data_IF_984960340962
#
_entry.id   IF_984960340962
#
_cell.length_a   1.000
_cell.length_b   1.000
_cell.length_c   1.000
_cell.angle_alpha   90.00
_cell.angle_beta   90.00
_cell.angle_gamma   90.00
#
_symmetry.space_group_name_H-M   'P 1'
#
loop_
_entity.id
_entity.type
_entity.pdbx_description
1 polymer ?
#
# COMPACT_ATOMS: atom_id res chain seq x y z
N UNK A 1 17.62 -12.35 -59.14
CA UNK A 1 18.09 -12.28 -57.44
C UNK A 1 17.21 -11.08 -57.12
N UNK A 2 15.82 -10.77 -56.17
CA UNK A 2 15.20 -9.63 -56.39
C UNK A 2 15.68 -8.37 -55.34
N UNK A 3 15.30 -7.16 -55.77
CA UNK A 3 15.85 -5.86 -54.94
C UNK A 3 14.85 -5.94 -53.01
N UNK A 4 14.23 -6.78 -52.76
CA UNK A 4 13.61 -7.60 -51.60
C UNK A 4 14.81 -7.90 -50.97
N UNK A 5 15.99 -8.82 -50.60
CA UNK A 5 16.89 -9.21 -50.63
C UNK A 5 18.29 -8.15 -49.81
N UNK A 6 18.31 -6.96 -50.57
CA UNK A 6 19.11 -5.77 -50.47
C UNK A 6 18.26 -4.89 -49.15
N UNK A 7 16.99 -5.13 -49.16
CA UNK A 7 16.75 -3.92 -48.43
C UNK A 7 16.48 -4.52 -47.00
N UNK A 8 16.65 -5.80 -46.84
CA UNK A 8 16.47 -6.91 -45.54
C UNK A 8 17.36 -7.56 -45.26
N UNK A 9 18.79 -7.31 -45.73
CA UNK A 9 20.03 -6.90 -45.12
C UNK A 9 20.55 -5.92 -44.55
N UNK A 10 20.25 -4.72 -45.09
CA UNK A 10 20.44 -3.51 -44.50
C UNK A 10 19.44 -3.15 -42.98
N UNK A 11 18.50 -3.03 -43.25
CA UNK A 11 17.42 -3.04 -41.95
C UNK A 11 18.29 -3.93 -40.88
N UNK A 12 18.76 -5.51 -40.80
CA UNK A 12 18.85 -6.46 -39.99
C UNK A 12 20.43 -5.92 -39.52
N UNK A 13 21.50 -5.13 -40.49
CA UNK A 13 22.36 -5.01 -39.75
C UNK A 13 22.82 -3.73 -39.18
N UNK A 14 21.79 -2.72 -39.51
CA UNK A 14 21.12 -1.09 -38.90
C UNK A 14 20.57 -1.27 -37.66
N UNK A 15 19.83 -2.16 -37.44
CA UNK A 15 19.23 -3.05 -36.17
C UNK A 15 20.09 -3.27 -34.95
N UNK A 16 21.00 -4.31 -35.60
CA UNK A 16 22.24 -5.48 -34.55
C UNK A 16 23.06 -3.82 -34.47
N UNK A 17 23.55 -2.48 -35.17
CA UNK A 17 24.53 -1.63 -35.14
C UNK A 17 24.29 -0.62 -34.00
N UNK A 18 22.61 -0.51 -34.33
CA UNK A 18 22.47 0.69 -33.23
C UNK A 18 22.39 0.56 -31.48
N UNK A 19 22.15 -0.61 -31.13
CA UNK A 19 22.18 -2.07 -29.95
C UNK A 19 23.25 -1.88 -29.41
N UNK A 20 24.14 -1.56 -30.32
CA UNK A 20 25.92 -1.49 -29.54
C UNK A 20 26.26 -0.11 -29.32
N UNK A 21 25.96 1.07 -30.27
CA UNK A 21 26.48 2.35 -29.76
C UNK A 21 25.21 3.09 -28.93
N UNK A 22 24.13 2.74 -27.53
CA UNK A 22 24.02 3.76 -27.01
C UNK A 22 24.71 3.29 -25.58
N UNK A 23 25.25 4.26 -25.34
CA UNK A 23 25.84 4.74 -23.93
C UNK A 23 24.67 3.45 -22.68
N UNK A 24 25.67 3.04 -22.20
CA UNK A 24 25.05 2.68 -20.68
C UNK A 24 24.12 3.54 -19.84
N UNK A 25 23.99 4.83 -20.04
CA UNK A 25 23.52 5.82 -19.17
C UNK A 25 22.42 6.06 -19.83
N UNK A 26 22.10 6.24 -21.59
CA UNK A 26 21.25 6.06 -22.51
C UNK A 26 20.27 4.96 -22.38
N UNK A 27 20.88 3.24 -22.14
CA UNK A 27 20.13 2.09 -21.68
C UNK A 27 19.21 2.76 -20.22
N UNK A 28 20.18 2.96 -19.88
CA UNK A 28 19.59 3.17 -18.49
C UNK A 28 18.20 4.00 -18.26
N UNK A 29 18.53 5.33 -18.78
CA UNK A 29 17.55 6.46 -18.89
C UNK A 29 16.49 5.73 -19.42
N UNK A 30 16.55 5.09 -20.47
CA UNK A 30 15.04 4.45 -20.97
C UNK A 30 14.32 3.21 -20.68
N UNK A 31 15.12 2.34 -19.71
CA UNK A 31 14.52 1.44 -18.61
C UNK A 31 14.03 1.81 -17.27
N UNK A 32 14.15 2.93 -16.80
CA UNK A 32 14.19 3.78 -15.82
C UNK A 32 12.98 4.72 -16.14
N UNK A 33 12.88 5.10 -17.60
CA UNK A 33 11.57 5.77 -18.11
C UNK A 33 10.26 5.25 -17.97
N UNK A 34 10.78 3.83 -18.57
CA UNK A 34 9.48 2.62 -18.40
C UNK A 34 9.08 2.36 -16.87
N UNK A 35 9.70 2.16 -16.09
CA UNK A 35 9.82 1.66 -15.22
C UNK A 35 8.83 2.57 -14.00
N UNK A 36 9.36 3.82 -14.48
CA UNK A 36 8.38 4.37 -14.05
C UNK A 36 7.13 4.82 -14.54
N UNK A 37 7.02 4.95 -15.68
CA UNK A 37 5.56 4.92 -16.08
C UNK A 37 5.06 3.98 -16.24
N UNK A 38 5.45 2.39 -15.97
CA UNK A 38 4.69 1.49 -15.68
C UNK A 38 3.89 1.30 -14.44
N UNK A 39 5.06 2.08 -12.87
CA UNK A 39 4.04 2.58 -11.81
C UNK A 39 3.16 3.40 -11.70
N UNK A 40 3.71 4.25 -12.72
CA UNK A 40 2.44 5.46 -12.55
C UNK A 40 1.04 4.69 -13.23
N UNK A 41 1.15 4.13 -14.37
CA UNK A 41 -0.31 3.36 -14.64
C UNK A 41 -0.27 2.42 -13.67
N UNK A 42 0.18 1.35 -13.02
CA UNK A 42 -0.39 0.67 -12.04
C UNK A 42 -1.09 1.81 -11.40
N UNK A 43 -0.62 2.76 -10.22
CA UNK A 43 -1.44 3.60 -9.74
C UNK A 43 -2.68 4.21 -10.09
N UNK A 44 -2.67 4.21 -11.62
CA UNK A 44 -3.92 4.61 -11.96
C UNK A 44 -5.22 3.66 -11.83
N UNK A 45 -4.69 2.37 -12.24
CA UNK A 45 -5.51 0.93 -12.36
C UNK A 45 -5.82 1.43 -11.20
N UNK A 46 -5.39 1.04 -9.83
CA UNK A 46 -5.74 1.19 -9.06
C UNK A 46 -6.74 2.02 -8.17
N UNK A 47 -6.19 3.23 -8.26
CA UNK A 47 -7.14 4.41 -8.06
C UNK A 47 -8.37 4.25 -8.90
N UNK A 48 -8.70 3.45 -9.83
CA UNK A 48 -9.96 3.33 -10.56
C UNK A 48 -10.66 1.49 -10.52
N UNK A 49 -10.03 1.12 -9.22
CA UNK A 49 -10.27 -0.11 -8.98
C UNK A 49 -12.18 -0.80 -9.39
N UNK A 50 -12.40 -2.03 -9.87
CA UNK A 50 -13.92 -1.67 -10.19
C UNK A 50 -14.66 -1.72 -8.71
N UNK A 51 -13.83 -2.14 -7.57
CA UNK A 51 -14.33 -2.74 -6.30
C UNK A 51 -14.96 -1.60 -5.74
N UNK A 52 -14.30 -0.09 -6.08
CA UNK A 52 -15.59 1.31 -5.19
C UNK A 52 -16.60 1.16 -5.78
N UNK A 53 -16.84 0.89 -7.39
CA UNK A 53 -18.18 1.43 -7.63
C UNK A 53 -19.41 -0.29 -7.24
N UNK A 54 -18.77 -1.34 -6.70
CA UNK A 54 -19.43 -2.49 -6.02
C UNK A 54 -19.66 -1.83 -4.73
N UNK A 55 -19.53 -0.63 -4.00
CA UNK A 55 -19.94 -0.61 -2.25
C UNK A 55 -20.72 0.29 -2.68
N UNK A 56 -21.79 -0.46 -2.96
CA UNK A 56 -23.32 0.20 -3.52
C UNK A 56 -24.59 0.16 -1.78
N UNK A 57 -23.88 -0.77 -0.88
CA UNK A 57 -24.89 -0.88 0.52
C UNK A 57 -23.94 -1.40 1.20
N UNK A 58 -24.38 -1.31 2.49
CA UNK A 58 -24.12 -1.41 4.04
C UNK A 58 -23.46 -3.30 3.70
N UNK A 59 -24.16 -4.29 3.39
CA UNK A 59 -24.10 -5.60 3.54
C UNK A 59 -22.77 -5.50 2.73
N UNK A 60 -22.42 -4.85 1.78
CA UNK A 60 -20.88 -4.93 0.96
C UNK A 60 -19.87 -4.19 1.44
N UNK A 61 -20.32 -3.35 2.04
CA UNK A 61 -18.97 -2.58 2.97
C UNK A 61 -18.64 -3.31 3.87
N UNK A 62 -19.45 -3.87 4.79
CA UNK A 62 -19.15 -4.78 5.63
C UNK A 62 -18.62 -5.67 5.59
N UNK A 63 -18.59 -6.39 4.29
CA UNK A 63 -17.80 -7.69 3.97
C UNK A 63 -16.11 -7.25 3.42
N UNK A 64 -16.10 -5.86 2.80
CA UNK A 64 -15.08 -5.31 1.91
C UNK A 64 -14.29 -4.94 3.63
N UNK A 65 -14.92 -4.38 4.93
CA UNK A 65 -13.97 -3.59 5.45
C UNK A 65 -13.37 -5.23 6.58
N UNK A 66 -14.16 -6.08 6.73
CA UNK A 66 -13.97 -7.31 7.76
C UNK A 66 -12.21 -7.88 6.56
N UNK A 67 -12.16 -7.65 5.54
CA UNK A 67 -11.16 -8.15 4.37
C UNK A 67 -10.11 -7.01 4.67
N UNK A 68 -10.69 -5.77 4.41
CA UNK A 68 -9.65 -4.67 4.44
C UNK A 68 -8.73 -4.48 5.79
N UNK A 69 -9.52 -4.19 6.57
CA UNK A 69 -8.75 -4.25 8.05
C UNK A 69 -7.41 -4.98 8.35
N UNK A 70 -7.17 -6.06 7.86
CA UNK A 70 -5.98 -6.53 7.61
C UNK A 70 -4.83 -5.41 7.01
N UNK A 71 -5.51 -5.24 5.92
CA UNK A 71 -4.27 -4.30 5.19
C UNK A 71 -4.49 -2.34 6.56
N UNK A 72 -5.53 -2.35 7.12
CA UNK A 72 -5.43 -1.19 8.01
C UNK A 72 -4.21 -1.71 8.80
N UNK A 73 -4.18 -2.94 9.90
CA UNK A 73 -2.93 -3.20 10.53
C UNK A 73 -1.52 -3.24 9.96
N UNK A 74 -1.57 -4.09 8.89
CA UNK A 74 -0.26 -4.42 8.40
C UNK A 74 0.13 -2.88 7.73
N UNK A 75 -0.08 -1.74 7.39
CA UNK A 75 0.38 -0.59 7.13
C UNK A 75 1.45 -0.10 8.02
N UNK A 76 1.11 -0.15 9.48
CA UNK A 76 1.49 0.00 10.72
C UNK A 76 2.97 -0.68 10.87
N UNK A 77 3.26 -1.93 10.54
CA UNK A 77 4.48 -2.58 10.50
C UNK A 77 5.42 -2.15 9.30
N UNK A 78 5.12 -1.25 8.38
CA UNK A 78 6.04 -0.40 7.37
C UNK A 78 6.65 0.56 8.38
N UNK A 79 5.38 1.89 8.65
CA UNK A 79 5.74 2.53 9.15
C UNK A 79 6.87 1.95 10.40
N UNK A 80 6.22 1.58 11.44
CA UNK A 80 7.32 1.26 12.35
C UNK A 80 8.93 0.44 11.78
N UNK A 81 8.66 -0.35 10.79
CA UNK A 81 10.24 -0.62 10.15
C UNK A 81 10.88 0.75 10.01
N UNK A 82 10.39 1.86 9.22
CA UNK A 82 10.91 3.18 8.85
C UNK A 82 11.31 4.19 10.07
N UNK A 83 10.34 3.94 11.01
CA UNK A 83 10.73 4.42 12.54
C UNK A 83 12.15 3.58 12.85
N UNK A 84 12.18 2.59 13.37
CA UNK A 84 13.48 1.80 13.08
C UNK A 84 14.94 2.37 12.68
N UNK A 85 14.25 2.71 11.70
CA UNK A 85 15.35 2.99 10.39
C UNK A 85 16.00 4.44 10.49
N UNK A 86 14.63 5.19 10.44
CA UNK A 86 15.28 6.45 10.71
C UNK A 86 15.33 7.16 11.46
N UNK A 87 15.17 6.81 13.05
CA UNK A 87 15.09 7.29 14.54
C UNK A 87 15.46 6.09 15.47
N UNK A 88 15.28 6.56 16.92
CA UNK A 88 15.74 5.84 17.90
C UNK A 88 14.82 5.21 18.18
N UNK A 89 14.65 3.91 18.26
CA UNK A 89 13.23 3.26 19.11
C UNK A 89 13.93 2.24 20.32
N UNK A 90 15.49 2.22 20.54
CA UNK A 90 16.14 1.88 21.20
C UNK A 90 16.69 2.41 22.43
N UNK A 91 17.68 1.64 23.54
CA UNK A 91 18.25 2.14 24.61
C UNK A 91 19.61 1.66 24.36
N UNK A 92 20.60 2.68 24.28
CA UNK A 92 20.95 4.27 25.08
C UNK A 92 19.99 4.90 23.51
N UNK A 93 19.77 5.79 23.80
CA UNK A 93 19.38 6.77 22.60
C UNK A 93 19.96 7.27 22.05
N UNK A 94 20.58 7.68 20.45
CA UNK A 94 20.89 8.36 19.76
C UNK A 94 20.21 9.27 18.73
N UNK A 95 21.23 10.17 18.94
CA UNK A 95 20.29 11.49 17.62
C UNK A 95 20.14 10.64 16.27
N UNK A 96 19.22 11.49 15.69
CA UNK A 96 19.04 10.48 14.19
C UNK A 96 19.73 11.03 13.47
N UNK A 97 20.58 10.47 12.33
CA UNK A 97 21.31 11.23 11.17
C UNK A 97 20.80 12.48 10.05
N UNK A 98 19.52 12.00 9.86
CA UNK A 98 18.41 13.05 9.31
C UNK A 98 17.34 13.85 9.90
N UNK A 99 17.68 14.76 10.33
CA UNK A 99 16.48 15.22 11.50
C UNK A 99 15.14 15.27 9.88
N UNK A 100 14.99 15.49 9.34
CA UNK A 100 14.03 15.74 7.92
C UNK A 100 13.35 14.73 8.16
N UNK A 101 14.29 13.17 7.61
CA UNK A 101 13.59 11.60 7.76
C UNK A 101 13.16 11.79 8.95
N UNK A 102 13.80 11.74 10.47
CA UNK A 102 12.99 11.48 11.37
C UNK A 102 11.85 11.97 11.74
N UNK A 103 11.75 13.26 11.54
CA UNK A 103 10.48 14.51 11.78
C UNK A 103 9.34 13.77 10.75
N UNK A 104 9.27 13.32 10.04
CA UNK A 104 8.41 13.06 8.52
C UNK A 104 7.62 11.89 9.34
N UNK A 105 8.82 10.48 9.63
CA UNK A 105 8.39 9.20 9.97
C UNK A 105 7.65 9.46 11.59
N UNK A 106 8.05 10.40 12.34
CA UNK A 106 7.14 10.85 13.81
C UNK A 106 5.88 11.51 13.45
N UNK A 107 5.59 12.09 12.32
CA UNK A 107 4.48 12.80 12.50
C UNK A 107 3.51 11.80 11.84
N UNK A 108 4.25 10.98 10.95
CA UNK A 108 3.28 9.88 10.14
C UNK A 108 2.99 9.09 11.98
N UNK A 109 4.01 8.85 12.44
CA UNK A 109 3.27 7.71 13.91
C UNK A 109 2.68 8.66 14.13
N UNK A 110 2.61 9.85 15.20
CA UNK A 110 1.55 10.13 15.64
C UNK A 110 0.30 10.49 15.25
N UNK A 111 0.06 10.71 13.45
CA UNK A 111 -1.12 10.42 13.20
C UNK A 111 -1.98 9.28 13.38
N UNK A 112 -0.72 8.49 12.68
CA UNK A 112 -1.52 6.74 12.63
C UNK A 112 -1.93 5.69 14.03
N UNK A 113 -0.89 6.01 14.96
CA UNK A 113 -0.65 5.72 16.00
C UNK A 113 -1.75 5.84 17.19
N UNK A 114 -1.38 7.38 17.15
CA UNK A 114 -2.25 8.50 18.34
C UNK A 114 -2.75 9.67 17.42
N UNK A 115 -3.70 10.00 16.62
CA UNK A 115 -4.19 10.84 16.20
C UNK A 115 -5.00 11.00 17.60
N UNK A 116 -5.65 12.62 17.55
CA UNK A 116 -6.74 13.10 17.92
C UNK A 116 -8.09 12.56 17.60
N UNK A 117 -8.72 11.95 18.89
CA UNK A 117 -10.22 11.31 18.31
C UNK A 117 -11.41 12.35 18.14
N UNK A 118 -12.43 11.70 17.77
CA UNK A 118 -13.88 12.60 17.43
C UNK A 118 -14.14 12.66 19.11
N UNK A 119 -13.98 14.05 19.41
CA UNK A 119 -14.88 14.04 20.98
C UNK A 119 -13.30 14.34 21.71
N UNK A 120 -12.73 13.58 22.91
CA UNK A 120 -11.77 13.55 23.73
C UNK A 120 -11.21 12.23 23.80
N UNK A 121 -9.40 12.84 23.68
CA UNK A 121 -8.35 11.66 23.74
C UNK A 121 -7.63 11.60 22.63
N UNK A 122 -7.42 9.74 22.45
CA UNK A 122 -6.40 9.47 21.27
C UNK A 122 -6.52 8.11 20.74
N UNK A 123 -6.60 7.96 19.63
CA UNK A 123 -6.71 6.69 18.96
C UNK A 123 -5.50 6.16 17.70
N UNK A 124 -5.36 5.27 18.14
CA UNK A 124 -4.87 4.69 16.30
C UNK A 124 -6.05 4.90 15.52
N UNK A 125 -5.36 5.29 14.09
CA UNK A 125 -6.29 4.77 13.01
C UNK A 125 -7.09 3.78 12.52
N UNK A 126 -6.41 2.36 13.12
CA UNK A 126 -6.76 1.26 13.37
C UNK A 126 -8.06 1.14 14.06
N UNK A 127 -7.45 1.36 15.36
CA UNK A 127 -8.96 1.99 16.25
C UNK A 127 -9.89 2.78 15.89
N UNK A 128 -9.93 3.80 15.15
CA UNK A 128 -10.67 4.29 14.14
C UNK A 128 -11.73 3.14 13.18
N UNK A 129 -10.53 2.75 12.71
CA UNK A 129 -11.41 2.10 11.82
C UNK A 129 -12.13 0.43 12.03
N UNK A 130 -11.97 0.24 13.07
CA UNK A 130 -12.54 -0.77 14.00
C UNK A 130 -14.04 0.21 14.74
N UNK A 131 -14.07 1.16 15.39
CA UNK A 131 -14.77 1.99 15.35
C UNK A 131 -15.68 2.08 14.46
N UNK A 132 -15.55 2.21 12.99
CA UNK A 132 -16.16 2.40 12.10
C UNK A 132 -17.12 1.10 11.70
N UNK A 133 -16.11 -0.02 11.83
CA UNK A 133 -16.75 -1.32 11.31
C UNK A 133 -17.93 -1.71 12.24
N UNK A 134 -17.85 -1.45 13.68
CA UNK A 134 -18.73 -1.42 14.46
C UNK A 134 -19.98 -0.90 14.42
N UNK A 135 -20.17 0.05 14.05
CA UNK A 135 -20.92 1.50 13.82
C UNK A 135 -21.75 0.78 12.44
N UNK A 136 -21.40 0.46 11.55
CA UNK A 136 -22.18 -0.48 10.43
C UNK A 136 -22.48 -1.81 10.86
N UNK A 137 -22.07 -2.07 11.73
CA UNK A 137 -22.15 -3.77 11.83
C UNK A 137 -21.24 -4.61 11.18
N UNK A 138 -20.64 -4.05 10.86
CA UNK A 138 -19.53 -5.25 10.74
C UNK A 138 -18.72 -6.11 11.78
N UNK A 139 -18.09 -7.61 11.35
CA UNK A 139 -17.43 -8.29 12.42
C UNK A 139 -16.26 -7.89 12.52
N UNK A 140 -16.04 -7.63 13.51
CA UNK A 140 -14.40 -6.97 14.25
C UNK A 140 -13.76 -8.79 14.48
N UNK A 141 -14.32 -9.59 15.06
CA UNK A 141 -13.81 -10.56 15.67
C UNK A 141 -12.65 -11.67 14.83
N UNK A 142 -12.62 -11.79 13.61
CA UNK A 142 -11.65 -12.41 12.99
C UNK A 142 -10.38 -11.64 13.44
N UNK A 143 -10.09 -10.31 13.28
CA UNK A 143 -9.12 -9.35 13.34
C UNK A 143 -8.50 -8.71 14.61
N UNK A 144 -9.78 -9.43 15.83
CA UNK A 144 -9.28 -8.89 17.16
C UNK A 144 -8.65 -10.03 17.81
N UNK A 145 -9.00 -11.45 17.11
CA UNK A 145 -8.53 -12.80 17.84
C UNK A 145 -7.23 -12.56 16.96
N UNK A 146 -7.01 -12.21 15.49
CA UNK A 146 -5.79 -12.48 14.98
C UNK A 146 -4.99 -11.35 15.99
N UNK A 147 -4.93 -10.02 16.43
CA UNK A 147 -4.08 -9.64 17.15
C UNK A 147 -4.06 -10.10 19.06
N UNK A 148 -5.12 -10.92 19.38
CA UNK A 148 -4.88 -11.22 20.87
C UNK A 148 -3.77 -12.62 20.69
N UNK A 149 -3.88 -13.72 19.19
CA UNK A 149 -2.92 -14.24 18.91
C UNK A 149 -1.12 -13.71 18.62
N UNK A 150 -0.88 -12.70 17.86
CA UNK A 150 -0.14 -12.11 17.82
C UNK A 150 0.21 -11.67 19.64
N UNK A 151 -0.11 -10.89 20.65
CA UNK A 151 -0.08 -10.73 21.71
C UNK A 151 0.57 -11.36 22.53
N UNK A 152 0.03 -13.23 22.30
CA UNK A 152 0.44 -14.43 22.38
C UNK A 152 1.60 -14.78 22.09
N UNK A 153 2.85 -14.12 21.20
CA UNK A 153 3.45 -14.45 20.65
C UNK A 153 3.47 -15.55 19.10
N UNK A 154 2.14 -15.93 18.81
CA UNK A 154 2.17 -16.70 17.39
C UNK A 154 2.61 -15.74 16.69
N UNK A 155 3.28 -16.42 15.52
CA UNK A 155 3.59 -16.47 14.02
C UNK A 155 2.87 -16.36 13.33
N UNK A 156 2.71 -14.28 13.16
CA UNK A 156 1.94 -13.94 11.98
C UNK A 156 0.78 -14.81 10.89
N UNK A 157 1.55 -15.47 9.95
CA UNK A 157 1.37 -16.44 9.13
C UNK A 157 0.72 -17.10 9.48
N UNK A 158 0.79 -18.13 11.20
CA UNK A 158 0.24 -19.13 11.58
C UNK A 158 -1.15 -18.58 12.36
N UNK A 159 -1.00 -17.25 12.84
CA UNK A 159 -2.12 -16.59 13.15
C UNK A 159 -3.30 -16.06 12.35
N UNK A 160 -2.70 -15.51 11.03
CA UNK A 160 -3.76 -15.31 10.25
C UNK A 160 -4.52 -16.74 9.49
N UNK A 161 -3.79 -18.00 9.18
CA UNK A 161 -4.73 -19.23 9.62
C UNK A 161 -5.51 -19.42 10.49
N UNK A 162 -5.05 -19.16 11.61
CA UNK A 162 -6.30 -19.44 12.87
C UNK A 162 -7.31 -18.75 12.49
N UNK A 163 -7.08 -17.62 12.22
CA UNK A 163 -8.47 -17.00 11.97
C UNK A 163 -9.30 -16.88 11.03
N UNK A 164 -8.39 -17.48 10.15
CA UNK A 164 -9.26 -17.66 8.80
C UNK A 164 -9.84 -16.16 8.02
N UNK A 165 -8.08 -15.68 7.87
CA UNK A 165 -8.31 -14.57 7.32
C UNK A 165 -8.65 -13.94 5.81
N UNK A 166 -8.76 -15.29 5.06
CA UNK A 166 -9.05 -15.62 3.47
C UNK A 166 -7.67 -15.52 2.91
N UNK A 167 -8.13 -15.59 1.44
CA UNK A 167 -6.71 -15.86 0.50
C UNK A 167 -6.20 -13.85 0.70
N UNK A 168 -6.99 -13.05 0.40
CA UNK A 168 -6.85 -11.61 0.16
C UNK A 168 -6.04 -11.36 1.15
N UNK A 169 -6.50 -11.07 2.31
CA UNK A 169 -5.65 -10.43 3.39
C UNK A 169 -4.52 -11.42 3.65
N UNK A 170 -4.70 -12.82 3.66
CA UNK A 170 -3.40 -13.43 3.99
C UNK A 170 -2.42 -13.29 2.79
N UNK A 171 -2.44 -13.38 1.54
CA UNK A 171 -1.75 -13.12 0.45
C UNK A 171 -0.78 -11.77 0.78
N UNK A 172 -1.90 -10.26 1.21
CA UNK A 172 -1.40 -9.34 1.26
C UNK A 172 -0.74 -9.00 2.58
N UNK A 173 -1.09 -8.95 3.35
CA UNK A 173 -0.33 -9.25 4.71
C UNK A 173 1.23 -9.95 4.66
N UNK A 174 0.74 -10.82 4.21
CA UNK A 174 2.42 -12.03 4.15
C UNK A 174 3.02 -11.07 2.94
N UNK A 175 2.54 -10.47 2.64
CA UNK A 175 3.78 -9.38 1.09
C UNK A 175 4.21 -8.09 2.22
N UNK A 176 3.28 -7.37 2.61
CA UNK A 176 3.83 -6.19 3.63
C UNK A 176 5.09 -6.79 4.33
N UNK A 177 4.33 -7.87 5.30
CA UNK A 177 5.75 -8.13 6.42
C UNK A 177 6.90 -8.51 6.04
N UNK A 178 6.82 -9.50 4.98
CA UNK A 178 8.05 -9.98 4.15
C UNK A 178 9.03 -8.76 3.96
N UNK A 179 8.27 -7.61 3.12
CA UNK A 179 9.05 -6.61 3.26
C UNK A 179 9.71 -6.05 4.30
N UNK A 180 8.78 -5.54 5.54
CA UNK A 180 9.14 -5.05 6.12
C UNK A 180 10.04 -5.63 7.21
N UNK A 181 10.05 -7.01 7.57
CA UNK A 181 11.18 -8.17 8.21
C UNK A 181 12.23 -7.72 7.71
N UNK A 182 12.69 -8.18 5.99
CA UNK A 182 13.58 -8.65 5.37
C UNK A 182 14.47 -7.60 4.37
N UNK A 183 13.47 -6.44 4.10
CA UNK A 183 13.86 -5.81 2.39
C UNK A 183 15.06 -4.71 3.14
N UNK A 184 15.78 -4.46 2.44
CA UNK A 184 16.71 -2.96 2.90
C UNK A 184 15.42 -1.67 3.17
N UNK A 185 16.21 -0.91 4.14
CA UNK A 185 15.77 0.87 4.24
C UNK A 185 14.67 1.31 2.72
N UNK A 186 15.36 1.17 1.62
CA UNK A 186 14.80 1.45 0.67
C UNK A 186 13.86 1.18 -0.23
N UNK A 187 13.64 -0.41 -0.19
CA UNK A 187 12.40 -1.01 -0.48
C UNK A 187 11.47 -1.09 0.50
N UNK A 188 11.33 -0.80 1.58
CA UNK A 188 10.42 -0.67 2.91
C UNK A 188 9.96 0.90 2.45
N UNK A 189 10.60 2.20 2.12
CA UNK A 189 10.51 3.34 1.63
C UNK A 189 9.26 2.97 0.59
N UNK A 190 9.90 2.80 -0.47
CA UNK A 190 8.90 2.19 -1.75
C UNK A 190 7.80 1.68 -1.79
N UNK A 191 7.73 0.40 -1.34
CA UNK A 191 6.44 -0.35 -0.73
C UNK A 191 5.72 0.74 0.27
N UNK A 192 5.95 1.97 0.93
CA UNK A 192 5.25 2.57 1.94
C UNK A 192 4.77 3.97 1.06
N UNK A 193 5.74 4.52 0.39
CA UNK A 193 5.17 5.98 -0.23
C UNK A 193 4.34 5.18 -1.65
N UNK A 194 4.85 4.09 -2.66
CA UNK A 194 3.98 4.22 -3.41
C UNK A 194 3.03 3.02 -3.13
N UNK A 195 2.80 1.89 -2.14
CA UNK A 195 2.06 0.98 -2.45
C UNK A 195 0.79 1.37 -1.74
N UNK A 196 1.08 2.39 -0.12
CA UNK A 196 0.40 2.77 0.79
C UNK A 196 -0.20 4.56 0.66
N UNK A 197 1.27 5.04 1.05
CA UNK A 197 0.90 6.88 0.96
C UNK A 197 0.20 7.47 -0.14
N UNK A 198 0.76 7.47 -1.22
CA UNK A 198 0.64 8.15 -2.42
C UNK A 198 -0.60 7.12 -3.46
N UNK A 199 -1.16 6.58 -2.96
CA UNK A 199 -2.52 5.61 -3.12
C UNK A 199 -3.45 6.13 -2.42
N UNK A 200 -3.46 5.89 -1.33
CA UNK A 200 -5.04 6.52 -0.17
C UNK A 200 -5.43 7.60 -0.55
N UNK A 201 -5.36 8.85 -1.01
CA UNK A 201 -5.91 9.56 -1.01
C UNK A 201 -6.74 10.24 -2.64
N UNK A 202 -6.27 9.19 -3.55
CA UNK A 202 -7.34 9.14 -4.68
C UNK A 202 -7.68 8.18 -4.73
N UNK A 203 -7.76 6.77 -3.94
CA UNK A 203 -8.55 5.81 -3.66
C UNK A 203 -9.57 6.46 -3.00
N UNK A 204 -9.72 6.80 -1.88
CA UNK A 204 -10.30 7.36 -0.73
C UNK A 204 -11.61 8.06 -1.16
N UNK A 205 -10.88 9.02 -2.22
CA UNK A 205 -11.55 9.94 -2.98
C UNK A 205 -12.92 8.98 -4.27
N UNK A 206 -11.86 8.24 -4.85
CA UNK A 206 -12.93 7.49 -5.25
C UNK A 206 -14.14 6.37 -4.78
N UNK A 207 -13.49 6.15 -3.27
CA UNK A 207 -15.11 5.72 -2.62
C UNK A 207 -15.97 6.72 -2.56
N UNK A 208 -15.50 7.90 -1.95
CA UNK A 208 -16.54 9.00 -2.07
C UNK A 208 -17.04 9.39 -2.75
N UNK A 209 -17.10 9.52 -3.71
CA UNK A 209 -17.34 10.34 -4.99
C UNK A 209 -18.40 8.70 -5.70
N UNK A 210 -17.90 7.81 -5.71
CA UNK A 210 -18.91 6.82 -6.49
C UNK A 210 -19.49 5.96 -5.50
N UNK A 211 -19.54 5.62 -3.88
CA UNK A 211 -20.13 4.81 -3.14
C UNK A 211 -21.82 5.16 -3.37
N UNK A 212 -22.55 4.06 -3.17
CA UNK A 212 -24.14 4.40 -2.98
C UNK A 212 -24.67 4.22 -1.28
N UNK A 213 -23.65 5.02 -0.62
CA UNK A 213 -23.71 4.96 1.21
C UNK A 213 -23.58 6.52 1.16
N UNK A 214 -24.72 6.60 2.25
CA UNK A 214 -24.56 8.27 2.45
C UNK A 214 -23.64 8.68 3.35
N UNK A 215 -23.84 9.73 3.78
CA UNK A 215 -22.91 10.22 4.96
C UNK A 215 -23.06 9.90 6.60
N UNK A 216 -24.96 10.19 6.12
CA UNK A 216 -25.35 9.34 7.29
C UNK A 216 -25.07 7.91 8.19
N UNK A 217 -25.23 6.88 6.87
CA UNK A 217 -25.51 5.43 7.22
C UNK A 217 -23.92 5.06 7.85
N UNK A 218 -22.85 5.70 7.16
CA UNK A 218 -21.86 5.40 7.73
C UNK A 218 -20.60 6.31 8.28
N UNK A 219 -21.53 7.36 9.18
CA UNK A 219 -20.42 9.00 9.39
C UNK A 219 -18.90 8.57 10.12
N UNK A 220 -18.26 7.44 10.99
CA UNK A 220 -17.58 7.07 11.16
C UNK A 220 -16.46 7.04 9.93
N UNK A 221 -17.20 6.11 9.02
CA UNK A 221 -16.22 5.39 7.80
C UNK A 221 -15.85 6.53 7.29
N UNK A 222 -16.86 7.58 6.94
CA UNK A 222 -16.76 8.62 6.51
C UNK A 222 -15.37 9.52 6.58
N UNK A 223 -15.31 9.87 7.78
CA UNK A 223 -14.53 10.44 8.71
C UNK A 223 -13.33 9.78 8.45
N UNK A 224 -12.96 8.67 8.59
CA UNK A 224 -11.80 7.86 8.24
C UNK A 224 -11.42 7.94 7.11
N UNK A 225 -12.01 8.10 5.90
CA UNK A 225 -11.98 8.34 4.72
C UNK A 225 -11.04 9.51 4.77
N UNK A 226 -11.96 10.88 4.95
CA UNK A 226 -11.84 12.07 4.45
C UNK A 226 -10.67 12.97 5.51
N UNK A 227 -10.32 11.83 6.97
CA UNK A 227 -9.30 12.54 7.32
C UNK A 227 -7.60 11.47 6.88
N UNK A 228 -7.84 10.50 6.35
CA UNK A 228 -5.91 10.09 5.14
C UNK A 228 -6.30 11.12 3.65
N UNK A 229 -7.19 11.71 3.41
CA UNK A 229 -7.34 12.15 2.08
C UNK A 229 -6.39 13.82 2.60
N UNK A 230 -7.30 14.37 3.98
CA UNK A 230 -6.65 15.86 4.35
C UNK A 230 -5.74 15.66 4.98
N UNK A 231 -5.03 14.41 5.78
CA UNK A 231 -3.86 14.51 6.07
C UNK A 231 -2.61 13.90 5.54
N UNK A 232 -2.96 12.96 4.06
CA UNK A 232 -1.64 12.72 3.50
C UNK A 232 -1.39 13.34 2.05
N UNK A 233 -2.76 14.26 1.72
CA UNK A 233 -2.54 15.42 0.44
C UNK A 233 -1.51 16.10 0.95
N UNK A 234 -1.18 17.11 1.35
CA UNK A 234 -0.14 18.26 1.12
C UNK A 234 1.24 18.48 1.52
N UNK A 235 1.37 17.10 2.82
CA UNK A 235 2.52 17.98 3.58
C UNK A 235 3.59 16.46 3.27
N UNK A 236 3.22 14.96 3.67
CA UNK A 236 3.97 13.67 3.71
C UNK A 236 3.95 13.17 2.46
N UNK A 237 3.86 13.36 0.90
CA UNK A 237 4.07 13.05 -0.46
C UNK A 237 5.06 13.48 -0.59
N UNK A 238 5.90 14.92 -0.77
CA UNK A 238 7.04 15.49 -1.18
C UNK A 238 7.90 15.05 0.11
N UNK A 239 7.61 15.16 0.99
CA UNK A 239 8.84 14.53 2.12
C UNK A 239 9.13 13.33 1.91
N UNK A 240 8.16 12.03 1.83
CA UNK A 240 8.58 10.73 1.35
C UNK A 240 9.23 10.50 0.04
N UNK A 241 8.86 11.30 -1.19
CA UNK A 241 9.72 11.29 -2.18
C UNK A 241 11.20 11.83 -2.12
N UNK A 242 11.29 12.56 -1.03
CA UNK A 242 12.77 13.39 -0.13
C UNK A 242 13.41 12.04 0.16
N UNK A 243 12.42 11.30 0.98
CA UNK A 243 13.31 10.31 1.78
C UNK A 243 13.54 9.19 1.06
N UNK A 244 13.05 9.03 -0.41
CA UNK A 244 13.31 8.21 -1.15
C UNK A 244 14.36 8.24 -1.88
N UNK A 245 14.52 9.64 -2.14
CA UNK A 245 15.55 9.45 -2.78
C UNK A 245 16.89 9.90 -2.16
N UNK A 246 17.10 10.42 -0.68
CA UNK A 246 17.95 10.01 -0.13
C UNK A 246 18.40 8.90 0.52
N UNK A 247 17.40 7.37 0.56
CA UNK A 247 17.85 6.06 0.71
C UNK A 247 18.32 5.66 -0.85
N UNK A 248 17.85 6.22 -2.06
CA UNK A 248 18.56 5.85 -2.90
C UNK A 248 19.91 6.08 -3.29
N UNK A 249 20.29 7.14 -2.35
CA UNK A 249 21.77 8.15 -2.74
C UNK A 249 22.53 7.97 -4.54
N UNK A 250 21.47 8.28 -5.49
CA UNK A 250 22.22 7.99 -7.20
C UNK A 250 22.46 6.20 -7.37
N UNK A 251 22.25 5.44 -5.82
CA UNK A 251 22.84 4.01 -6.70
C UNK A 251 21.80 3.38 -7.41
N UNK A 252 22.35 2.71 -8.92
CA UNK A 252 21.46 2.43 -9.42
C UNK A 252 20.81 1.40 -9.33
N UNK A 253 21.47 0.03 -7.93
CA UNK A 253 20.35 -0.88 -7.74
C UNK A 253 19.82 -0.80 -7.04
N UNK A 254 19.51 0.16 -6.25
CA UNK A 254 19.16 0.90 -5.20
C UNK A 254 17.30 1.24 -6.26
N UNK A 255 18.32 2.43 -7.04
CA UNK A 255 17.30 3.07 -8.03
C UNK A 255 16.18 2.22 -8.68
N UNK A 256 16.60 0.89 -9.37
CA UNK A 256 15.52 -0.37 -9.68
C UNK A 256 15.31 -1.37 -8.55
N UNK A 257 15.56 -1.41 -7.46
CA UNK A 257 14.77 -1.86 -6.47
C UNK A 257 13.43 -0.98 -5.87
N UNK A 258 13.76 0.02 -6.02
CA UNK A 258 12.89 0.96 -5.36
C UNK A 258 11.61 0.30 -6.44
N UNK A 259 11.63 0.74 -8.04
CA UNK A 259 10.49 0.56 -8.59
C UNK A 259 9.95 -0.41 -9.00
N UNK A 260 10.77 -1.79 -9.00
CA UNK A 260 10.72 -3.37 -8.48
C UNK A 260 9.73 -3.56 -7.47
N UNK A 261 10.33 -2.71 -6.55
CA UNK A 261 9.63 -3.18 -4.47
C UNK A 261 8.29 -2.33 -5.09
N UNK A 262 8.24 -0.94 -5.35
CA UNK A 262 6.84 -0.34 -5.80
C UNK A 262 5.74 -0.81 -6.35
N UNK A 263 6.47 -1.24 -7.93
CA UNK A 263 5.34 -1.75 -8.23
C UNK A 263 4.58 -3.29 -8.04
N UNK A 264 5.51 -4.38 -7.25
CA UNK A 264 5.18 -5.34 -6.90
C UNK A 264 4.29 -5.15 -5.48
N UNK A 265 4.47 -4.15 -4.42
CA UNK A 265 4.01 -3.34 -3.66
C UNK A 265 2.52 -2.68 -4.62
N UNK A 266 2.10 -2.13 -5.27
CA UNK A 266 0.78 -1.89 -5.94
C UNK A 266 0.33 -3.35 -6.26
N UNK A 267 0.63 -4.09 -7.14
CA UNK A 267 0.15 -5.26 -7.61
C UNK A 267 -0.25 -6.00 -6.63
N UNK A 268 -0.20 -5.83 -5.73
CA UNK A 268 -0.55 -7.00 -4.37
C UNK A 268 -1.27 -6.46 -4.00
N UNK A 269 -1.14 -5.43 -3.96
CA UNK A 269 -3.02 -4.36 -3.48
C UNK A 269 -3.97 -4.64 -4.46
N UNK A 270 -3.54 -4.29 -5.95
CA UNK A 270 -4.76 -4.67 -6.55
C UNK A 270 -5.13 -6.18 -6.52
N UNK A 271 -4.37 -7.22 -6.40
CA UNK A 271 -4.60 -8.68 -6.30
C UNK A 271 -5.23 -8.65 -4.70
N UNK A 272 -5.46 -7.64 -4.06
CA UNK A 272 -5.94 -8.20 -2.53
C UNK A 272 -7.27 -7.50 -2.61
N UNK A 273 -7.61 -6.54 -3.98
CA UNK A 273 -9.11 -6.45 -4.27
C UNK A 273 -9.53 -6.80 -5.29
N UNK A 274 -9.02 -7.82 -6.18
CA UNK A 274 -9.55 -8.15 -7.21
C UNK A 274 -10.31 -9.70 -6.56
N UNK A 275 -9.23 -10.18 -5.33
CA UNK A 275 -9.72 -11.22 -4.82
C UNK A 275 -10.71 -10.89 -3.96
N UNK A 276 -10.67 -10.09 -2.83
CA UNK A 276 -12.12 -9.58 -1.77
C UNK A 276 -13.55 -9.34 -2.72
N UNK A 277 -13.07 -8.79 -4.17
CA UNK A 277 -14.50 -8.30 -5.62
C UNK A 277 -15.30 -9.96 -5.66
N UNK A 278 -14.45 -10.71 -5.42
CA UNK A 278 -15.02 -12.16 -6.11
C UNK A 278 -15.76 -12.97 -4.75
N UNK A 279 -14.92 -12.30 -3.62
CA UNK A 279 -16.07 -12.94 -2.22
C UNK A 279 -17.52 -12.20 -2.13
N UNK A 280 -17.15 -10.87 -2.37
CA UNK A 280 -18.07 -9.75 -2.17
C UNK A 280 -19.13 -10.49 -3.10
N UNK A 281 -19.11 -10.93 -4.44
CA UNK A 281 -19.64 -11.49 -5.18
C UNK A 281 -20.94 -12.60 -5.23
N UNK A 282 -20.18 -13.61 -4.13
CA UNK A 282 -20.77 -14.80 -3.84
C UNK A 282 -22.01 -14.24 -2.57
N UNK A 283 -22.80 -14.85 -3.06
CA UNK A 283 -23.99 -14.86 -1.90
C UNK A 283 -24.05 -15.31 -1.03
N UNK A 284 -24.17 -15.36 0.11
CA UNK A 284 -23.83 -16.34 1.61
C UNK A 284 -25.07 -17.22 0.97
N UNK A 285 -24.55 -18.40 0.70
CA UNK A 285 -25.42 -19.30 0.99
C UNK A 285 -26.11 -19.33 2.48
N UNK A 286 -27.16 -19.03 2.60
CA UNK A 286 -27.99 -19.64 4.01
C UNK A 286 -28.11 -20.89 4.50
N UNK A 287 -26.32 -21.46 4.80
CA UNK A 287 -26.72 -22.58 5.58
C UNK A 287 -28.21 -22.83 6.55
N UNK A 288 -28.62 -23.66 5.78
CA UNK A 288 -30.36 -23.80 5.92
C UNK A 288 -29.86 -25.55 6.83
N UNK A 289 -30.17 -24.91 8.36
CA UNK A 289 -30.47 -26.01 9.13
C UNK A 289 -29.94 -25.67 10.20
#
# INVERSE_FOLDING_TARGET
MSLRFIAALSTRLYRRKLQRYLPPSFNRTVTMTCEKTRLAHKKVELGRHPIFAEITTLDVLRRFMETHVFAVWDFMSLTKRLQQELTCTQLPWLPPTDASAARLINEIVLGEESDDRLGAGHYSHFELYLDAMREIGASTVQIERFIELQRQGMRYTTALQHVDAGQAATAFVTHTLDIALHAPAHRVAAAFLHGRESVIPQMFQTILDDWGITAHQAPTFRYYLERHIEVDAEDHGPAAEQLLARLVADDAQREREVYQTAIAAVESRVQLWDTLRLSMRTPLVQASA
#
